data_IF_079344543161
#
_entry.id   IF_079344543161
#
_cell.length_a   1.000
_cell.length_b   1.000
_cell.length_c   1.000
_cell.angle_alpha   90.00
_cell.angle_beta   90.00
_cell.angle_gamma   90.00
#
_symmetry.space_group_name_H-M   'P 1'
#
loop_
_entity.id
_entity.type
_entity.pdbx_description
1 polymer ?
#
# COMPACT_ATOMS: atom_id res chain seq x y z
N UNK A 1 17.09 34.03 -55.72
CA UNK A 1 18.91 33.38 -55.69
C UNK A 1 19.80 34.38 -55.26
N UNK A 2 20.41 34.52 -54.53
CA UNK A 2 21.62 34.96 -54.76
C UNK A 2 23.11 34.66 -55.13
N UNK A 3 23.54 35.64 -56.37
CA UNK A 3 24.66 35.98 -56.66
C UNK A 3 25.76 36.13 -56.22
N UNK A 4 26.84 35.29 -55.82
CA UNK A 4 27.78 35.88 -55.41
C UNK A 4 28.06 35.20 -54.42
N UNK A 5 29.44 35.72 -53.66
CA UNK A 5 29.64 35.23 -51.40
C UNK A 5 28.83 36.25 -50.73
N UNK A 6 27.76 35.56 -50.27
CA UNK A 6 27.05 36.25 -48.89
C UNK A 6 27.39 35.88 -47.92
N UNK A 7 27.19 36.86 -46.70
CA UNK A 7 27.28 36.73 -45.44
C UNK A 7 25.64 37.32 -44.61
N UNK A 8 25.64 35.86 -43.69
CA UNK A 8 24.25 36.56 -42.89
C UNK A 8 24.61 36.62 -41.13
N UNK A 9 24.05 37.54 -40.72
CA UNK A 9 24.51 37.72 -39.51
C UNK A 9 22.96 37.99 -38.57
N UNK A 10 22.88 37.67 -37.23
CA UNK A 10 21.74 37.79 -36.23
C UNK A 10 21.78 39.16 -36.12
N UNK A 11 21.04 40.18 -36.26
CA UNK A 11 21.26 41.59 -36.05
C UNK A 11 19.99 41.80 -34.76
N UNK A 12 18.88 41.46 -34.78
CA UNK A 12 17.99 41.91 -33.28
C UNK A 12 17.49 40.14 -32.93
N UNK A 13 17.12 39.96 -31.89
CA UNK A 13 15.92 38.88 -31.58
C UNK A 13 15.20 39.52 -30.65
N UNK A 14 13.99 39.15 -30.02
CA UNK A 14 12.82 39.29 -29.14
C UNK A 14 12.22 37.85 -28.97
N UNK A 15 12.46 37.49 -27.91
CA UNK A 15 12.04 36.14 -27.43
C UNK A 15 11.15 35.97 -25.74
N UNK A 16 9.96 35.70 -25.95
CA UNK A 16 8.94 35.39 -24.74
C UNK A 16 9.93 34.90 -23.73
N UNK A 17 9.74 35.43 -22.35
CA UNK A 17 9.83 34.60 -21.34
C UNK A 17 8.78 33.87 -20.29
N UNK A 18 7.94 32.84 -21.39
CA UNK A 18 7.04 32.21 -21.06
C UNK A 18 7.41 30.78 -21.87
N UNK A 19 8.47 30.29 -21.40
CA UNK A 19 8.95 28.73 -21.50
C UNK A 19 8.53 28.07 -20.40
N UNK A 20 8.16 26.43 -20.79
CA UNK A 20 8.40 25.42 -19.70
C UNK A 20 9.14 25.43 -19.00
N UNK A 21 9.08 25.40 -17.83
CA UNK A 21 9.96 25.42 -16.57
C UNK A 21 9.89 23.96 -15.57
N UNK A 22 8.75 23.26 -15.42
CA UNK A 22 8.62 21.91 -15.28
C UNK A 22 8.67 21.20 -16.77
N UNK A 23 9.43 20.20 -16.99
CA UNK A 23 9.46 18.88 -17.87
C UNK A 23 9.46 17.69 -17.21
N UNK A 24 9.37 16.78 -18.20
CA UNK A 24 9.24 14.96 -17.93
C UNK A 24 10.67 15.01 -17.20
N UNK A 25 11.92 15.55 -16.84
CA UNK A 25 13.23 15.35 -16.29
C UNK A 25 13.09 15.88 -15.15
N UNK A 26 12.36 17.08 -14.68
CA UNK A 26 12.35 17.63 -13.37
C UNK A 26 10.83 17.70 -12.43
N UNK A 27 9.95 16.93 -12.82
CA UNK A 27 8.70 16.65 -12.61
C UNK A 27 8.16 15.83 -11.34
N UNK A 28 9.27 14.63 -11.06
CA UNK A 28 8.70 14.04 -10.15
C UNK A 28 9.24 13.71 -8.84
N UNK A 29 8.51 13.25 -7.73
CA UNK A 29 8.54 13.52 -6.44
C UNK A 29 7.55 11.95 -6.13
N UNK A 30 8.12 11.63 -4.71
CA UNK A 30 7.39 10.90 -3.88
C UNK A 30 7.29 10.89 -2.35
N UNK A 31 6.32 10.32 -1.74
CA UNK A 31 6.25 10.86 -0.42
C UNK A 31 5.44 9.22 0.40
N UNK A 32 6.17 8.72 1.04
CA UNK A 32 5.93 7.65 1.94
C UNK A 32 5.08 8.10 3.22
N UNK A 33 4.00 7.86 3.57
CA UNK A 33 3.70 7.89 4.75
C UNK A 33 2.89 6.51 5.66
N UNK A 34 2.64 6.61 6.80
CA UNK A 34 1.65 5.43 7.58
C UNK A 34 0.62 5.77 7.49
N UNK A 35 0.69 4.46 6.77
CA UNK A 35 -1.50 4.30 7.13
C UNK A 35 -2.04 2.93 7.93
N UNK A 36 -3.05 3.24 8.20
CA UNK A 36 -3.53 1.98 8.70
C UNK A 36 -4.60 1.21 8.00
N UNK A 37 -3.82 -0.14 7.97
CA UNK A 37 -4.82 -1.14 7.15
C UNK A 37 -5.29 -2.17 8.04
N UNK A 38 -6.68 -2.44 7.95
CA UNK A 38 -7.25 -3.55 8.74
C UNK A 38 -6.75 -4.55 7.65
N UNK A 39 -6.26 -5.47 8.83
CA UNK A 39 -5.47 -7.24 8.17
C UNK A 39 -6.27 -8.17 8.79
N UNK A 40 -6.74 -8.74 7.74
CA UNK A 40 -7.47 -10.37 8.17
C UNK A 40 -6.35 -11.44 9.02
N UNK A 41 -6.04 -11.90 9.77
CA UNK A 41 -5.13 -13.00 10.25
C UNK A 41 -5.90 -14.09 10.30
N UNK A 42 -5.39 -15.34 10.00
CA UNK A 42 -5.99 -16.46 10.66
C UNK A 42 -5.65 -16.76 11.87
N UNK A 43 -4.96 -15.91 12.88
CA UNK A 43 -4.73 -16.07 14.13
C UNK A 43 -5.13 -14.64 14.91
N UNK A 44 -4.92 -15.20 16.14
CA UNK A 44 -5.00 -14.27 17.34
C UNK A 44 -3.54 -14.69 18.23
N UNK A 45 -3.22 -13.24 18.50
CA UNK A 45 -1.87 -13.57 19.13
C UNK A 45 -2.12 -12.61 20.36
N UNK A 46 -1.65 -13.18 21.82
CA UNK A 46 -1.82 -12.81 22.80
C UNK A 46 -0.58 -12.84 23.64
N UNK A 47 -0.10 -11.49 23.70
CA UNK A 47 1.34 -11.45 24.42
C UNK A 47 0.75 -11.28 26.30
N UNK A 48 1.19 -12.38 27.12
CA UNK A 48 1.22 -12.54 28.63
C UNK A 48 2.08 -11.98 28.80
N UNK A 49 2.04 -11.01 29.62
CA UNK A 49 3.16 -10.37 30.83
C UNK A 49 2.64 -11.43 32.04
N UNK A 50 3.76 -11.83 32.48
CA UNK A 50 4.17 -12.71 33.87
C UNK A 50 5.07 -12.22 34.57
N UNK A 51 4.85 -11.33 36.35
CA UNK A 51 5.83 -11.33 36.82
C UNK A 51 6.12 -11.84 37.59
N UNK A 52 7.24 -12.01 38.03
CA UNK A 52 7.36 -13.48 38.91
C UNK A 52 8.71 -13.07 40.14
N UNK A 53 8.51 -12.85 41.13
CA UNK A 53 9.02 -11.86 41.84
C UNK A 53 9.74 -12.60 42.37
N UNK A 54 10.67 -11.98 43.44
CA UNK A 54 11.66 -12.29 43.86
C UNK A 54 11.24 -13.26 45.32
N UNK A 55 11.69 -14.34 45.95
CA UNK A 55 10.98 -15.00 46.95
C UNK A 55 9.90 -15.96 46.92
N UNK A 56 9.00 -15.95 45.88
CA UNK A 56 8.14 -16.70 45.38
C UNK A 56 7.98 -18.25 45.34
N UNK A 57 6.89 -18.84 45.72
CA UNK A 57 7.66 -20.43 46.00
C UNK A 57 6.92 -21.01 44.14
N UNK A 58 7.63 -22.07 44.12
CA UNK A 58 7.40 -22.57 42.62
C UNK A 58 5.94 -22.59 42.10
N UNK A 59 5.15 -22.91 43.06
CA UNK A 59 3.50 -23.19 43.19
C UNK A 59 3.05 -21.38 43.02
N UNK A 60 3.45 -20.87 43.64
CA UNK A 60 3.26 -19.31 43.03
C UNK A 60 3.16 -18.67 41.55
N UNK A 61 4.64 -19.48 41.10
CA UNK A 61 5.02 -18.85 40.35
C UNK A 61 3.76 -19.61 39.25
N UNK A 62 3.53 -20.74 39.09
CA UNK A 62 2.73 -21.50 38.25
C UNK A 62 1.46 -20.79 38.20
N UNK A 63 0.79 -20.52 39.52
CA UNK A 63 -0.72 -19.90 39.59
C UNK A 63 -0.44 -18.41 38.94
N UNK A 64 0.31 -17.84 39.52
CA UNK A 64 0.31 -16.44 38.42
C UNK A 64 0.58 -16.85 36.82
N UNK A 65 1.64 -17.44 36.56
CA UNK A 65 1.50 -17.62 35.24
C UNK A 65 -0.04 -18.11 34.17
N UNK A 66 -0.65 -19.30 35.07
CA UNK A 66 -1.86 -19.55 34.80
C UNK A 66 -2.96 -18.22 34.69
N UNK A 67 -2.67 -18.17 35.67
CA UNK A 67 -3.88 -16.76 36.09
C UNK A 67 -3.72 -15.52 35.06
N UNK A 68 -2.40 -15.34 34.63
CA UNK A 68 -2.15 -14.18 33.47
C UNK A 68 -2.63 -14.95 32.05
N UNK A 69 -2.40 -16.21 31.94
CA UNK A 69 -3.10 -16.85 30.82
C UNK A 69 -4.89 -16.68 30.91
N UNK A 70 -5.57 -16.86 31.63
CA UNK A 70 -6.85 -17.20 31.76
C UNK A 70 -6.88 -15.83 31.47
N UNK A 71 -7.22 -14.94 32.44
CA UNK A 71 -7.69 -13.58 31.82
C UNK A 71 -7.57 -12.63 30.77
N UNK A 72 -6.34 -13.33 29.66
CA UNK A 72 -6.36 -12.79 28.62
C UNK A 72 -6.66 -13.60 27.49
N UNK A 73 -6.94 -15.06 27.70
CA UNK A 73 -7.16 -15.88 26.26
C UNK A 73 -8.04 -17.27 27.06
N UNK A 74 -8.07 -17.33 28.89
CA UNK A 74 -8.88 -18.36 29.28
C UNK A 74 -8.01 -19.74 29.14
N UNK A 75 -8.55 -21.31 29.46
CA UNK A 75 -7.86 -21.96 30.38
C UNK A 75 -7.45 -22.96 29.22
N UNK A 76 -6.78 -22.80 28.03
CA UNK A 76 -6.46 -23.28 26.76
C UNK A 76 -4.99 -23.48 26.58
N UNK A 77 -4.02 -22.94 27.62
CA UNK A 77 -3.25 -23.33 28.07
C UNK A 77 -2.74 -23.68 29.61
N UNK A 78 -2.38 -24.43 29.90
CA UNK A 78 -2.56 -24.80 31.70
C UNK A 78 -0.80 -25.02 31.99
N UNK A 79 -0.45 -24.52 32.66
CA UNK A 79 0.82 -25.17 33.09
C UNK A 79 0.53 -25.95 34.56
N UNK A 80 0.39 -27.35 34.73
CA UNK A 80 0.41 -27.75 36.17
C UNK A 80 1.90 -28.86 36.62
N UNK A 81 2.32 -28.35 37.57
CA UNK A 81 3.13 -28.82 38.99
C UNK A 81 2.71 -29.69 38.85
N UNK A 82 3.85 -31.03 38.65
CA UNK A 82 4.09 -33.00 39.22
C UNK A 82 5.02 -32.81 39.75
N UNK A 83 5.40 -32.82 41.20
CA UNK A 83 6.94 -32.82 42.09
C UNK A 83 7.95 -31.84 41.34
N UNK A 84 8.39 -32.80 40.52
CA UNK A 84 9.65 -31.97 39.69
C UNK A 84 9.51 -31.31 38.20
N UNK A 85 8.63 -31.99 37.54
CA UNK A 85 8.42 -31.62 36.21
C UNK A 85 6.76 -31.19 36.62
N UNK A 86 7.22 -30.15 34.90
CA UNK A 86 5.67 -29.70 34.47
C UNK A 86 5.47 -29.55 33.43
N UNK A 87 4.03 -30.10 33.83
CA UNK A 87 3.08 -30.79 32.09
C UNK A 87 2.70 -28.98 31.55
N UNK A 88 2.85 -29.02 30.77
CA UNK A 88 2.53 -27.90 29.88
C UNK A 88 1.23 -28.17 28.77
N UNK A 89 -0.12 -28.11 29.30
CA UNK A 89 -1.29 -28.30 28.50
C UNK A 89 -1.68 -27.84 27.33
N UNK A 90 -1.65 -28.01 25.77
CA UNK A 90 -2.12 -26.97 25.32
C UNK A 90 -3.61 -27.97 24.19
N UNK A 91 -4.05 -27.18 24.45
CA UNK A 91 -5.67 -26.86 23.74
C UNK A 91 -5.25 -27.17 22.14
N UNK A 92 -6.43 -28.24 21.29
CA UNK A 92 -6.59 -28.03 19.37
C UNK A 92 -6.07 -26.65 19.63
N UNK A 93 -5.54 -26.29 18.35
CA UNK A 93 -5.12 -24.96 17.66
C UNK A 93 -4.83 -23.64 19.22
N UNK A 94 -4.21 -24.00 19.39
CA UNK A 94 -3.25 -23.09 20.24
C UNK A 94 -1.81 -23.57 20.51
N UNK A 95 -1.08 -22.21 20.20
CA UNK A 95 0.66 -22.67 20.19
C UNK A 95 0.82 -21.67 21.46
N UNK A 96 1.94 -22.49 22.32
CA UNK A 96 2.23 -21.35 22.81
C UNK A 96 4.02 -21.00 22.56
N UNK A 97 4.25 -19.84 21.92
CA UNK A 97 5.76 -19.68 21.70
C UNK A 97 6.39 -18.49 22.81
N UNK A 98 7.95 -19.20 22.92
CA UNK A 98 8.74 -18.80 23.93
C UNK A 98 9.61 -18.55 23.46
N UNK A 99 9.90 -16.70 23.26
CA UNK A 99 11.35 -16.64 22.57
C UNK A 99 12.22 -16.09 23.55
N UNK A 100 13.56 -16.32 23.18
CA UNK A 100 15.08 -16.15 24.07
C UNK A 100 15.26 -14.80 24.51
N UNK A 101 14.48 -13.92 23.79
CA UNK A 101 14.25 -12.20 23.94
C UNK A 101 13.35 -11.98 24.92
N UNK A 102 12.13 -12.57 24.74
CA UNK A 102 10.78 -11.98 25.53
C UNK A 102 10.81 -12.95 27.13
N UNK A 103 11.57 -14.25 26.87
CA UNK A 103 10.89 -15.33 27.78
C UNK A 103 12.11 -16.20 28.15
N UNK A 104 13.73 -15.42 28.28
CA UNK A 104 14.67 -16.05 29.01
C UNK A 104 14.14 -16.65 30.08
N UNK A 105 13.62 -16.39 31.07
CA UNK A 105 13.33 -16.97 32.40
C UNK A 105 12.56 -18.30 32.07
N UNK A 106 11.72 -18.26 31.45
CA UNK A 106 10.67 -19.28 31.63
C UNK A 106 11.73 -20.60 30.65
N UNK A 107 12.22 -19.81 29.65
CA UNK A 107 13.13 -21.13 29.03
C UNK A 107 13.72 -21.99 30.39
N UNK A 108 14.82 -21.22 31.05
CA UNK A 108 15.48 -21.71 31.68
C UNK A 108 14.78 -22.59 32.89
N UNK A 109 13.25 -22.30 33.21
CA UNK A 109 12.75 -22.89 34.71
C UNK A 109 11.83 -23.86 34.12
N UNK A 110 11.58 -24.17 32.39
CA UNK A 110 11.21 -25.29 31.84
C UNK A 110 12.82 -26.09 31.13
N UNK A 111 13.85 -26.22 32.01
CA UNK A 111 15.23 -26.13 31.56
C UNK A 111 15.19 -26.63 29.58
N UNK A 112 15.41 -25.67 29.24
CA UNK A 112 14.99 -25.36 27.78
C UNK A 112 16.36 -24.58 27.55
N UNK A 113 16.80 -24.69 26.39
CA UNK A 113 17.79 -23.80 25.71
C UNK A 113 17.29 -22.72 25.66
N UNK A 114 18.06 -21.48 25.33
CA UNK A 114 17.91 -20.04 25.07
C UNK A 114 17.93 -19.72 23.39
N UNK A 115 16.86 -20.24 23.42
CA UNK A 115 16.49 -20.97 21.23
C UNK A 115 15.05 -20.54 21.49
N UNK A 116 14.78 -19.80 20.28
CA UNK A 116 12.93 -19.51 20.56
C UNK A 116 12.51 -21.04 20.37
N UNK A 117 11.08 -21.42 20.70
CA UNK A 117 10.74 -22.82 20.99
C UNK A 117 8.97 -22.25 20.88
N UNK A 118 8.54 -23.36 20.46
CA UNK A 118 7.23 -23.09 19.46
C UNK A 118 6.56 -25.07 20.62
N UNK A 119 5.70 -24.95 21.16
CA UNK A 119 4.82 -26.10 22.09
C UNK A 119 3.25 -26.27 21.49
N UNK A 120 2.99 -27.21 20.98
CA UNK A 120 1.51 -26.93 19.96
C UNK A 120 1.27 -28.21 20.79
N UNK A 121 1.53 -28.95 21.28
CA UNK A 121 1.17 -29.93 22.09
C UNK A 121 1.46 -30.44 23.08
N UNK A 122 1.22 -31.15 24.38
CA UNK A 122 1.02 -31.41 25.89
C UNK A 122 2.46 -32.06 26.07
N UNK A 123 3.33 -31.73 26.66
CA UNK A 123 4.76 -31.66 26.88
C UNK A 123 5.06 -31.48 28.59
N UNK A 124 6.14 -32.40 28.61
CA UNK A 124 6.19 -32.38 29.89
C UNK A 124 7.78 -31.63 29.96
N UNK A 125 8.22 -31.14 31.09
CA UNK A 125 9.90 -30.38 31.84
C UNK A 125 10.07 -30.73 33.16
N UNK A 126 11.53 -31.17 33.03
CA UNK A 126 12.17 -30.88 34.07
C UNK A 126 11.85 -29.52 34.76
N UNK A 127 11.19 -29.47 35.53
CA UNK A 127 11.48 -27.60 36.41
C UNK A 127 12.69 -27.58 37.02
N UNK A 128 12.99 -26.44 37.08
CA UNK A 128 13.87 -25.51 37.46
C UNK A 128 13.53 -24.20 38.18
N UNK A 129 14.71 -24.14 39.25
CA UNK A 129 13.90 -22.97 40.17
C UNK A 129 14.54 -21.83 39.75
N UNK A 130 13.39 -20.74 39.90
CA UNK A 130 13.56 -19.35 38.98
C UNK A 130 14.82 -18.53 39.43
N UNK A 131 15.73 -18.37 38.72
CA UNK A 131 16.76 -17.06 39.05
C UNK A 131 16.42 -16.30 39.58
N UNK A 132 17.72 -15.44 40.34
CA UNK A 132 17.16 -14.23 41.70
C UNK A 132 17.43 -12.87 40.87
N UNK A 133 16.04 -12.61 39.90
CA UNK A 133 16.24 -11.31 38.90
C UNK A 133 15.22 -10.85 38.54
N UNK A 134 14.35 -9.31 39.01
CA UNK A 134 13.00 -9.52 38.82
C UNK A 134 12.81 -8.68 37.50
N UNK A 135 12.76 -9.53 36.09
CA UNK A 135 12.44 -8.95 34.57
C UNK A 135 11.26 -9.73 34.50
N UNK A 136 10.39 -8.80 33.82
CA UNK A 136 9.23 -9.77 33.51
C UNK A 136 8.95 -10.16 32.20
N UNK A 137 8.60 -11.62 31.98
CA UNK A 137 8.85 -12.50 30.93
C UNK A 137 7.33 -12.36 30.07
N UNK A 138 7.49 -12.35 29.14
CA UNK A 138 6.27 -12.17 27.76
C UNK A 138 6.23 -13.14 26.84
N UNK A 139 5.28 -14.15 27.43
CA UNK A 139 5.51 -15.20 26.77
C UNK A 139 4.00 -14.88 25.63
N UNK A 140 4.10 -15.84 24.85
CA UNK A 140 3.33 -15.77 23.83
C UNK A 140 1.97 -16.42 23.26
N UNK A 141 1.02 -16.35 23.42
CA UNK A 141 0.16 -17.44 22.86
C UNK A 141 -0.43 -16.95 21.75
N UNK A 142 -0.45 -18.38 20.65
CA UNK A 142 -1.50 -17.84 19.24
C UNK A 142 -2.44 -18.81 19.21
N UNK A 143 -3.55 -18.87 19.19
CA UNK A 143 -4.93 -19.42 18.73
C UNK A 143 -4.97 -19.29 17.10
N UNK A 144 -5.06 -20.35 16.54
CA UNK A 144 -5.34 -20.37 15.09
C UNK A 144 -6.61 -21.05 14.53
N UNK A 145 -7.05 -20.78 13.53
CA UNK A 145 -8.34 -21.74 13.21
C UNK A 145 -9.31 -21.73 14.59
N UNK A 146 -9.65 -20.45 14.91
CA UNK A 146 -10.76 -21.14 15.70
C UNK A 146 -12.37 -20.82 15.46
N UNK A 147 -12.93 -22.06 16.25
CA UNK A 147 -14.37 -22.15 15.47
C UNK A 147 -15.37 -22.08 16.45
N UNK A 148 -16.12 -20.75 15.94
CA UNK A 148 -17.41 -20.89 16.75
C UNK A 148 -18.45 -21.77 16.22
N UNK A 149 -18.87 -22.29 17.17
CA UNK A 149 -19.94 -24.02 17.15
C UNK A 149 -21.24 -23.54 17.41
N UNK A 150 -22.11 -23.58 16.50
CA UNK A 150 -23.86 -23.56 16.55
C UNK A 150 -24.51 -24.78 16.14
N UNK A 151 -25.26 -25.31 17.17
CA UNK A 151 -26.32 -26.27 17.23
C UNK A 151 -27.80 -25.64 16.54
N UNK A 152 -27.42 -26.01 15.03
CA UNK A 152 -28.90 -25.65 14.81
C UNK A 152 -29.96 -27.06 14.62
N UNK A 153 -31.19 -26.70 15.15
CA UNK A 153 -32.48 -28.13 14.97
C UNK A 153 -33.46 -28.00 13.87
N UNK A 154 -33.82 -28.84 13.18
CA UNK A 154 -34.73 -29.28 12.45
C UNK A 154 -35.86 -29.01 13.00
N UNK A 155 -37.02 -28.26 12.01
CA UNK A 155 -38.28 -27.87 13.19
C UNK A 155 -39.08 -27.54 12.06
N UNK A 156 -40.17 -27.34 12.32
CA UNK A 156 -41.76 -26.59 11.31
C UNK A 156 -42.35 -25.81 12.24
N UNK A 157 -43.36 -25.06 11.17
CA UNK A 157 -43.94 -23.87 12.08
C UNK A 157 -45.24 -25.15 12.22
N UNK A 158 -45.83 -24.70 13.61
CA UNK A 158 -46.88 -25.86 14.43
C UNK A 158 -48.20 -25.16 13.70
N UNK A 159 -48.64 -26.06 12.86
CA UNK A 159 -50.49 -25.73 12.52
C UNK A 159 -50.73 -27.70 11.89
N UNK A 160 -52.15 -26.84 12.38
CA UNK A 160 -52.66 -28.50 11.97
C UNK A 160 -53.16 -28.80 10.37
N UNK A 161 -52.33 -28.60 9.58
CA UNK A 161 -53.23 -29.30 8.28
C UNK A 161 -52.21 -30.55 7.45
N UNK A 162 -52.89 -31.06 6.76
CA UNK A 162 -52.27 -32.82 6.46
C UNK A 162 -51.93 -32.21 5.09
N UNK A 163 -51.14 -31.76 4.14
CA UNK A 163 -50.58 -31.30 3.09
C UNK A 163 -49.11 -31.81 2.99
N UNK A 164 -48.86 -32.83 2.50
CA UNK A 164 -47.87 -33.80 2.44
C UNK A 164 -46.58 -32.55 1.72
N UNK A 165 -47.25 -32.29 0.37
CA UNK A 165 -46.35 -32.03 -0.41
C UNK A 165 -45.57 -30.18 -0.42
N UNK A 166 -45.83 -29.86 0.45
CA UNK A 166 -45.22 -28.62 0.64
C UNK A 166 -44.18 -28.80 2.24
N UNK A 167 -43.66 -30.49 2.44
CA UNK A 167 -43.41 -30.47 3.69
C UNK A 167 -41.63 -29.79 3.75
N UNK A 168 -41.21 -30.36 2.57
CA UNK A 168 -39.60 -30.38 1.90
C UNK A 168 -39.79 -28.38 2.41
N UNK A 169 -40.53 -27.84 1.30
CA UNK A 169 -40.55 -26.45 1.58
C UNK A 169 -40.39 -25.54 2.96
N UNK A 170 -41.10 -26.28 3.45
CA UNK A 170 -41.83 -25.76 5.07
C UNK A 170 -40.39 -25.83 5.89
N UNK A 171 -39.86 -26.99 5.91
CA UNK A 171 -38.28 -27.75 6.40
C UNK A 171 -37.30 -26.97 5.92
N UNK A 172 -36.50 -26.46 4.76
CA UNK A 172 -35.74 -25.72 4.86
C UNK A 172 -35.94 -24.03 4.94
N UNK A 173 -37.30 -24.06 4.89
CA UNK A 173 -37.39 -22.30 5.06
C UNK A 173 -37.49 -22.48 6.30
N UNK A 174 -37.48 -23.00 7.01
CA UNK A 174 -37.42 -23.13 8.51
C UNK A 174 -35.71 -23.16 9.64
N UNK A 175 -35.08 -24.15 8.69
CA UNK A 175 -34.05 -24.38 8.62
C UNK A 175 -32.80 -22.72 8.69
N UNK A 176 -33.19 -22.68 7.80
CA UNK A 176 -32.61 -20.49 7.22
C UNK A 176 -33.31 -19.75 8.47
N UNK A 177 -34.69 -20.25 8.82
CA UNK A 177 -35.16 -18.93 10.00
C UNK A 177 -34.33 -19.03 11.20
N UNK A 178 -33.81 -20.83 11.80
CA UNK A 178 -33.07 -21.30 12.71
C UNK A 178 -31.53 -20.21 12.54
N UNK A 179 -31.29 -20.29 10.99
CA UNK A 179 -29.95 -19.95 11.22
C UNK A 179 -29.46 -18.59 11.61
N UNK A 180 -31.08 -17.32 10.90
CA UNK A 180 -31.09 -16.20 11.13
C UNK A 180 -31.28 -16.40 12.58
N UNK A 181 -32.31 -16.79 13.42
CA UNK A 181 -32.49 -16.48 14.98
C UNK A 181 -31.04 -16.75 15.78
N UNK A 182 -30.10 -17.37 15.37
CA UNK A 182 -28.65 -17.56 15.83
C UNK A 182 -27.70 -16.98 15.45
N UNK A 183 -27.94 -15.70 14.80
CA UNK A 183 -27.40 -14.96 14.33
C UNK A 183 -26.70 -14.53 13.15
N UNK A 184 -26.34 -15.77 12.76
CA UNK A 184 -25.49 -17.04 11.50
C UNK A 184 -26.28 -16.99 10.42
N UNK A 185 -27.66 -15.86 10.52
CA UNK A 185 -28.23 -15.89 8.83
C UNK A 185 -26.97 -15.43 7.32
N UNK A 186 -27.39 -16.48 6.63
CA UNK A 186 -26.48 -16.22 5.28
C UNK A 186 -24.86 -17.04 5.10
N UNK A 187 -24.92 -17.17 6.57
CA UNK A 187 -23.36 -18.07 7.03
C UNK A 187 -23.91 -19.35 6.18
N UNK A 188 -25.10 -19.95 5.94
CA UNK A 188 -25.44 -20.96 5.27
C UNK A 188 -26.91 -20.58 4.43
N UNK A 189 -26.99 -21.08 3.24
CA UNK A 189 -28.29 -21.14 2.89
C UNK A 189 -28.94 -22.37 2.05
N UNK A 190 -30.36 -22.69 2.31
CA UNK A 190 -30.90 -23.90 1.81
C UNK A 190 -31.74 -23.57 0.86
N UNK A 191 -31.72 -23.54 -0.03
CA UNK A 191 -32.79 -23.10 -1.21
C UNK A 191 -33.61 -24.23 -1.88
N UNK A 192 -34.74 -24.72 -1.72
CA UNK A 192 -35.40 -25.70 -2.23
C UNK A 192 -35.59 -25.31 -3.23
N UNK A 193 -35.72 -26.52 -4.29
CA UNK A 193 -36.68 -26.31 -5.93
C UNK A 193 -37.73 -27.40 -5.85
N UNK A 194 -38.71 -26.85 -6.10
CA UNK A 194 -40.10 -27.88 -5.79
C UNK A 194 -40.20 -28.39 -7.02
N UNK A 195 -39.99 -27.93 -8.70
CA UNK A 195 -39.94 -29.06 -9.74
C UNK A 195 -38.94 -30.30 -9.38
N UNK A 196 -38.06 -30.35 -9.05
CA UNK A 196 -37.02 -31.20 -8.71
C UNK A 196 -36.88 -31.60 -8.23
N UNK A 197 -37.37 -31.48 -6.81
CA UNK A 197 -37.83 -31.83 -5.32
C UNK A 197 -36.16 -32.02 -5.03
N UNK A 198 -34.98 -30.96 -5.46
CA UNK A 198 -33.41 -30.74 -4.87
C UNK A 198 -33.81 -29.43 -3.75
N UNK A 199 -32.79 -29.86 -3.26
CA UNK A 199 -32.11 -28.62 -2.52
C UNK A 199 -30.61 -28.24 -2.94
N UNK A 200 -30.82 -26.70 -2.91
CA UNK A 200 -29.24 -26.03 -3.11
C UNK A 200 -28.79 -26.09 -1.71
N UNK A 201 -27.80 -26.15 -1.60
CA UNK A 201 -27.01 -25.80 0.55
C UNK A 201 -25.98 -25.12 -0.26
N UNK A 202 -25.80 -23.74 0.08
CA UNK A 202 -24.84 -22.77 -0.12
C UNK A 202 -24.16 -22.40 1.28
N UNK A 203 -22.56 -22.53 1.66
CA UNK A 203 -22.05 -22.22 2.33
C UNK A 203 -20.88 -21.10 2.43
N UNK A 204 -20.82 -20.31 3.26
CA UNK A 204 -19.82 -19.30 3.20
C UNK A 204 -18.85 -20.31 3.36
N UNK A 205 -17.40 -19.23 2.78
CA UNK A 205 -15.94 -19.63 2.44
C UNK A 205 -15.24 -20.00 4.01
N UNK A 206 -15.95 -19.58 5.03
CA UNK A 206 -15.23 -19.55 6.26
C UNK A 206 -16.38 -21.09 7.23
N UNK A 207 -17.22 -21.34 6.80
CA UNK A 207 -18.32 -21.95 7.37
C UNK A 207 -18.11 -23.42 7.03
N UNK A 208 -18.54 -24.52 7.67
CA UNK A 208 -18.60 -26.23 7.64
C UNK A 208 -19.79 -26.31 8.50
N UNK A 209 -20.83 -26.91 7.33
CA UNK A 209 -21.88 -27.57 8.11
C UNK A 209 -21.46 -28.99 8.36
N UNK A 210 -21.73 -29.75 9.50
CA UNK A 210 -21.28 -31.13 9.68
C UNK A 210 -22.63 -32.40 10.11
N UNK A 211 -22.76 -32.92 9.84
CA UNK A 211 -24.13 -33.97 9.71
C UNK A 211 -23.69 -35.02 10.36
N UNK A 212 -23.90 -35.33 11.51
CA UNK A 212 -23.52 -36.90 11.80
C UNK A 212 -25.13 -37.61 12.16
N UNK A 213 -24.48 -38.93 11.79
CA UNK A 213 -25.91 -40.11 11.86
C UNK A 213 -26.25 -39.79 13.11
N UNK A 214 -25.76 -39.75 13.91
CA UNK A 214 -26.65 -40.10 15.42
C UNK A 214 -27.41 -38.56 15.90
N UNK A 215 -27.27 -37.26 15.13
CA UNK A 215 -27.58 -36.53 15.69
C UNK A 215 -28.73 -36.14 14.32
N UNK A 216 -29.31 -36.87 13.49
CA UNK A 216 -29.54 -36.20 12.39
C UNK A 216 -29.96 -37.37 11.43
N UNK A 217 -30.12 -38.38 11.67
CA UNK A 217 -30.17 -39.78 10.42
C UNK A 217 -31.12 -39.56 9.26
N UNK A 218 -32.56 -39.22 9.62
CA UNK A 218 -33.66 -38.89 8.81
C UNK A 218 -33.66 -38.09 7.49
N UNK A 219 -32.62 -36.74 8.62
CA UNK A 219 -32.44 -35.41 7.36
C UNK A 219 -30.67 -36.08 6.69
N UNK A 220 -30.08 -36.79 7.15
CA UNK A 220 -29.28 -37.53 6.43
C UNK A 220 -29.14 -37.87 5.26
N UNK A 221 -30.38 -39.04 5.68
CA UNK A 221 -30.91 -40.18 4.52
C UNK A 221 -31.27 -39.71 3.17
N UNK A 222 -32.55 -38.52 3.98
CA UNK A 222 -33.40 -37.61 2.93
C UNK A 222 -32.27 -36.96 1.91
N UNK A 223 -30.84 -36.03 2.34
CA UNK A 223 -30.12 -35.75 1.40
C UNK A 223 -28.88 -36.78 0.67
N UNK A 224 -29.49 -37.85 0.59
CA UNK A 224 -28.83 -39.52 0.57
C UNK A 224 -27.34 -39.25 0.92
N UNK A 225 -26.85 -38.65 2.52
CA UNK A 225 -25.93 -38.84 3.23
C UNK A 225 -25.63 -40.57 4.08
N UNK A 226 -24.79 -40.99 3.65
CA UNK A 226 -25.34 -42.44 4.53
C UNK A 226 -23.85 -42.63 5.46
N UNK A 227 -23.17 -41.51 6.06
CA UNK A 227 -21.85 -41.40 6.82
C UNK A 227 -21.96 -39.91 7.31
N UNK A 228 -21.03 -39.69 8.87
CA UNK A 228 -20.89 -38.86 8.60
C UNK A 228 -20.40 -37.51 7.46
N UNK A 229 -20.69 -36.77 7.34
CA UNK A 229 -20.62 -35.89 6.14
C UNK A 229 -20.42 -33.91 7.06
N UNK A 230 -19.06 -33.07 6.61
CA UNK A 230 -19.18 -32.13 6.57
C UNK A 230 -19.54 -31.51 5.15
N UNK A 231 -20.31 -30.45 4.89
CA UNK A 231 -20.63 -29.50 3.77
C UNK A 231 -19.53 -28.05 3.82
N UNK A 232 -19.05 -27.53 3.27
CA UNK A 232 -18.33 -26.51 2.15
C UNK A 232 -18.67 -26.25 0.96
N UNK A 233 -18.55 -24.84 0.31
CA UNK A 233 -19.27 -24.49 -0.57
C UNK A 233 -20.48 -24.18 -1.00
N UNK A 234 -20.70 -25.21 -2.22
CA UNK A 234 -21.91 -25.04 -2.82
C UNK A 234 -22.22 -26.51 -3.18
N UNK A 235 -23.31 -27.55 -2.61
CA UNK A 235 -23.65 -28.39 -3.35
C UNK A 235 -24.93 -28.72 -3.52
N UNK A 236 -25.83 -29.70 -4.12
CA UNK A 236 -26.90 -29.37 -4.81
C UNK A 236 -27.10 -31.11 -4.29
N UNK A 237 -28.40 -31.75 -3.96
CA UNK A 237 -28.84 -32.82 -3.18
C UNK A 237 -30.82 -32.73 -4.19
N UNK A 238 -30.30 -33.98 -4.74
CA UNK A 238 -31.59 -34.85 -4.81
C UNK A 238 -32.41 -35.36 -4.04
N UNK A 239 -33.55 -35.42 -3.08
CA UNK A 239 -34.07 -35.45 -1.82
C UNK A 239 -34.54 -36.77 -2.22
N UNK A 240 -33.92 -37.90 -1.01
CA UNK A 240 -34.78 -38.85 -1.15
C UNK A 240 -36.22 -39.41 -0.34
N UNK A 241 -37.13 -40.29 -0.57
CA UNK A 241 -38.35 -40.10 -0.16
C UNK A 241 -38.06 -40.66 1.61
N UNK A 242 -38.25 -40.45 2.33
CA UNK A 242 -38.30 -41.03 3.91
C UNK A 242 -39.10 -41.44 4.44
N UNK A 243 -39.34 -41.84 5.72
CA UNK A 243 -41.02 -42.72 6.24
C UNK A 243 -40.90 -42.00 7.29
N UNK A 244 -40.85 -40.46 7.41
CA UNK A 244 -41.28 -39.41 8.60
C UNK A 244 -40.29 -38.32 8.03
N UNK A 245 -41.04 -37.48 8.48
CA UNK A 245 -40.07 -35.93 8.30
C UNK A 245 -38.90 -35.95 9.22
N UNK A 246 -38.15 -34.87 8.86
CA UNK A 246 -36.37 -35.19 9.78
C UNK A 246 -36.69 -34.03 10.69
N UNK A 247 -37.77 -33.99 11.47
CA UNK A 247 -38.18 -32.87 12.85
C UNK A 247 -37.17 -33.63 14.22
N UNK A 248 -36.73 -32.49 14.83
CA UNK A 248 -35.93 -32.59 15.87
C UNK A 248 -34.96 -33.22 15.72
N UNK A 249 -33.98 -32.79 15.04
CA UNK A 249 -32.73 -33.47 14.33
C UNK A 249 -31.57 -32.43 14.69
N UNK A 250 -30.50 -32.40 14.25
CA UNK A 250 -29.81 -31.61 14.58
C UNK A 250 -28.18 -31.90 14.15
N UNK A 251 -27.89 -30.27 13.33
CA UNK A 251 -26.12 -30.48 13.07
C UNK A 251 -25.53 -29.37 13.26
N UNK A 252 -24.08 -29.00 13.17
CA UNK A 252 -23.58 -28.41 13.88
C UNK A 252 -23.36 -27.15 12.89
N UNK A 253 -23.37 -26.17 13.21
CA UNK A 253 -22.55 -25.13 11.89
C UNK A 253 -21.50 -24.09 12.49
N UNK A 254 -20.14 -24.64 11.77
CA UNK A 254 -18.60 -23.80 12.79
C UNK A 254 -18.03 -23.29 11.79
N UNK A 255 -18.39 -22.26 12.32
CA UNK A 255 -17.86 -21.01 11.42
C UNK A 255 -16.34 -20.30 12.34
N UNK A 256 -15.25 -20.02 11.09
CA UNK A 256 -14.11 -19.88 11.44
C UNK A 256 -13.88 -18.32 11.52
N UNK A 257 -13.41 -17.92 12.06
CA UNK A 257 -13.16 -16.28 12.69
C UNK A 257 -11.89 -15.56 12.25
N UNK A 258 -12.05 -15.31 11.21
CA UNK A 258 -10.68 -14.18 11.07
C UNK A 258 -10.81 -12.76 11.91
N UNK A 259 -9.84 -12.56 13.00
CA UNK A 259 -9.47 -11.47 13.40
C UNK A 259 -8.95 -10.60 12.30
N UNK A 260 -9.53 -9.09 12.52
CA UNK A 260 -9.29 -8.14 12.05
C UNK A 260 -8.62 -7.42 13.17
N UNK A 261 -7.68 -7.12 12.62
CA UNK A 261 -6.13 -6.23 13.33
C UNK A 261 -5.76 -5.14 12.32
N UNK A 262 -5.60 -3.72 13.18
CA UNK A 262 -5.29 -2.45 12.89
C UNK A 262 -3.57 -2.62 12.36
N UNK A 263 -2.93 -2.46 11.24
CA UNK A 263 -1.67 -2.67 11.05
C UNK A 263 -1.34 -1.36 10.38
N UNK A 264 -0.09 -0.75 10.90
CA UNK A 264 0.64 0.16 10.77
C UNK A 264 2.19 0.01 9.58
N UNK A 265 1.17 -0.07 8.03
CA UNK A 265 1.93 -0.10 6.75
C UNK A 265 2.54 1.09 6.55
N UNK A 266 3.84 1.10 6.10
CA UNK A 266 4.64 2.04 4.78
C UNK A 266 3.53 1.98 3.58
N UNK A 267 3.09 3.17 3.52
CA UNK A 267 2.74 3.48 1.95
C UNK A 267 3.74 4.47 0.95
N UNK A 268 3.95 4.30 0.11
CA UNK A 268 4.49 5.24 -0.67
C UNK A 268 3.96 5.15 -2.05
N UNK A 269 3.92 6.88 -2.66
CA UNK A 269 3.06 7.36 -3.64
C UNK A 269 4.23 7.88 -4.27
N UNK A 270 3.72 7.67 -5.64
CA UNK A 270 5.13 8.29 -6.66
C UNK A 270 4.08 9.49 -7.67
N UNK A 271 4.66 10.56 -7.24
CA UNK A 271 3.89 11.58 -7.98
C UNK A 271 4.43 12.40 -9.12
N UNK A 272 3.54 13.07 -9.77
CA UNK A 272 4.24 14.11 -11.20
C UNK A 272 3.57 15.36 -10.89
N UNK A 273 4.22 16.52 -11.36
CA UNK A 273 3.63 17.46 -11.89
C UNK A 273 3.38 17.83 -12.94
N UNK A 274 2.18 18.43 -13.81
CA UNK A 274 2.15 18.56 -14.76
C UNK A 274 3.18 19.25 -15.49
N UNK A 275 3.42 18.94 -16.78
CA UNK A 275 4.48 19.75 -17.34
C UNK A 275 3.66 20.80 -18.05
N UNK A 276 4.90 22.15 -17.87
CA UNK A 276 4.26 23.27 -18.83
C UNK A 276 4.96 24.76 -17.96
N UNK A 277 4.43 25.69 -18.05
CA UNK A 277 5.42 26.78 -17.44
C UNK A 277 4.14 27.29 -16.16
N UNK A 278 5.15 27.42 -14.94
CA UNK A 278 4.59 28.10 -13.50
C UNK A 278 5.34 28.96 -14.06
N UNK A 279 4.26 30.46 -13.68
CA UNK A 279 4.76 31.91 -13.59
C UNK A 279 4.99 32.32 -12.34
N UNK A 280 4.61 31.66 -11.29
CA UNK A 280 4.99 32.09 -10.12
C UNK A 280 5.18 30.63 -9.12
N UNK A 281 5.60 31.46 -8.14
CA UNK A 281 6.22 29.90 -6.88
C UNK A 281 4.72 29.91 -6.18
N UNK A 282 3.12 30.61 -5.90
CA UNK A 282 2.39 29.75 -5.46
C UNK A 282 1.19 28.81 -6.70
N UNK A 283 1.47 28.78 -8.21
CA UNK A 283 1.03 27.97 -9.16
C UNK A 283 1.45 27.07 -9.11
N UNK A 284 3.15 27.13 -8.82
CA UNK A 284 4.45 26.02 -8.75
C UNK A 284 3.97 25.13 -7.66
N UNK A 285 3.70 25.70 -6.52
CA UNK A 285 3.61 24.94 -4.95
C UNK A 285 1.74 24.53 -5.12
N UNK A 286 1.22 24.88 -5.68
CA UNK A 286 -0.37 24.08 -5.16
C UNK A 286 -0.84 23.30 -6.38
N UNK A 287 0.35 22.89 -7.14
CA UNK A 287 0.34 21.87 -7.67
C UNK A 287 0.78 20.34 -7.29
N UNK A 288 1.77 20.68 -6.15
CA UNK A 288 1.86 19.26 -5.01
C UNK A 288 0.54 19.18 -3.92
N UNK A 289 0.72 17.56 -4.26
CA UNK A 289 -0.16 16.91 -3.30
C UNK A 289 0.71 16.32 -1.77
N UNK A 290 0.09 16.70 -0.69
CA UNK A 290 0.36 16.24 0.57
C UNK A 290 1.40 16.96 1.05
N UNK A 291 2.00 18.35 0.42
CA UNK A 291 3.33 19.19 1.04
C UNK A 291 2.46 20.38 0.69
N UNK A 292 3.14 20.94 1.81
CA UNK A 292 2.51 22.38 2.08
C UNK A 292 4.21 23.37 1.81
N UNK A 293 3.63 24.42 1.29
CA UNK A 293 4.47 25.17 1.07
C UNK A 293 4.96 26.80 1.12
N UNK A 294 6.32 27.25 1.53
CA UNK A 294 5.84 29.21 2.06
C UNK A 294 6.90 29.43 0.88
N UNK A 295 6.99 30.71 0.44
CA UNK A 295 8.13 31.29 -0.44
C UNK A 295 8.08 32.31 0.80
N UNK A 296 9.61 32.47 1.13
CA UNK A 296 9.88 33.25 1.69
C UNK A 296 10.75 34.34 0.92
N UNK A 297 10.97 35.64 1.89
CA UNK A 297 11.56 36.95 1.66
C UNK A 297 12.57 37.09 0.49
N UNK A 298 13.66 35.83 0.94
CA UNK A 298 15.02 35.87 0.36
C UNK A 298 14.75 34.63 -0.85
N UNK A 299 13.84 34.50 -1.15
CA UNK A 299 13.65 33.48 -2.70
C UNK A 299 13.68 32.24 -2.43
N UNK A 300 13.84 31.96 -0.84
CA UNK A 300 13.65 30.32 -0.57
C UNK A 300 12.88 29.53 -0.49
N UNK A 301 12.62 28.12 -0.63
CA UNK A 301 11.11 27.33 -0.41
C UNK A 301 11.16 26.89 0.94
N UNK A 302 10.15 26.96 1.87
CA UNK A 302 10.02 26.33 3.20
C UNK A 302 9.09 25.31 2.92
N UNK A 303 9.34 24.12 3.19
CA UNK A 303 8.56 23.12 3.17
C UNK A 303 7.94 22.26 4.42
N UNK A 304 6.96 21.81 4.40
CA UNK A 304 6.34 21.31 5.87
C UNK A 304 6.19 19.36 5.27
N UNK A 305 7.12 18.50 5.92
CA UNK A 305 6.56 17.67 5.89
C UNK A 305 5.78 16.73 7.24
N UNK A 306 4.98 15.90 7.07
CA UNK A 306 4.08 15.15 8.15
C UNK A 306 4.76 14.82 9.03
N UNK A 307 4.64 14.48 10.38
CA UNK A 307 6.22 13.70 10.94
C UNK A 307 6.19 12.05 10.57
N UNK A 308 5.27 11.84 10.59
CA UNK A 308 5.93 10.04 10.22
C UNK A 308 5.78 10.31 8.60
N UNK A 309 6.01 10.61 7.64
CA UNK A 309 6.51 11.05 6.64
C UNK A 309 8.01 11.16 6.12
N UNK A 310 7.61 10.99 5.04
CA UNK A 310 9.27 11.46 4.04
C UNK A 310 9.34 11.38 2.66
N UNK A 311 9.33 12.53 2.16
CA UNK A 311 9.67 13.09 1.01
C UNK A 311 10.87 13.00 0.19
N UNK A 312 10.46 12.27 -1.22
CA UNK A 312 11.85 11.99 -1.91
C UNK A 312 11.92 12.92 -3.23
N UNK A 313 12.56 13.83 -3.61
CA UNK A 313 12.52 14.72 -4.67
C UNK A 313 13.36 14.22 -5.25
N UNK A 314 13.17 13.99 -6.78
CA UNK A 314 14.13 13.77 -7.66
C UNK A 314 15.02 15.22 -8.01
N UNK A 315 16.30 14.46 -8.29
CA UNK A 315 17.11 15.64 -8.82
C UNK A 315 16.69 17.16 -9.52
N UNK A 316 15.84 16.63 -10.87
CA UNK A 316 15.93 18.02 -11.55
C UNK A 316 14.68 18.80 -10.43
N UNK A 317 13.90 18.77 -9.61
CA UNK A 317 12.99 19.32 -8.98
C UNK A 317 13.35 19.55 -7.55
N UNK A 318 14.37 18.71 -7.40
CA UNK A 318 15.39 18.91 -6.26
C UNK A 318 15.83 20.42 -6.05
N UNK A 319 16.58 20.54 -6.93
CA UNK A 319 17.45 21.16 -7.47
C UNK A 319 16.42 22.82 -7.87
N UNK A 320 15.47 22.64 -8.80
CA UNK A 320 14.72 23.62 -9.21
C UNK A 320 14.17 24.43 -7.68
N UNK A 321 13.65 23.22 -6.65
CA UNK A 321 13.42 24.04 -4.87
C UNK A 321 14.68 24.40 -4.48
N UNK A 322 15.53 23.89 -4.48
CA UNK A 322 16.54 24.77 -4.07
C UNK A 322 17.31 23.94 -2.84
N UNK A 323 16.84 22.66 -2.99
CA UNK A 323 17.31 21.46 -2.01
C UNK A 323 18.68 20.81 -2.54
N UNK A 324 19.97 20.98 -1.01
CA UNK A 324 20.93 19.50 -1.39
C UNK A 324 20.99 18.14 -1.03
N UNK A 325 19.66 17.79 -0.20
CA UNK A 325 19.06 16.59 -0.18
C UNK A 325 17.71 16.37 -0.77
N UNK A 326 17.78 14.85 -1.24
CA UNK A 326 16.93 14.84 -2.12
C UNK A 326 15.69 13.81 -1.20
N UNK A 327 16.03 13.52 -0.41
CA UNK A 327 15.02 12.85 0.56
C UNK A 327 15.45 13.46 2.24
N UNK A 328 14.08 13.99 2.35
CA UNK A 328 13.07 15.00 3.77
C UNK A 328 12.90 14.13 4.52
N UNK A 329 12.87 14.49 6.17
CA UNK A 329 12.03 13.75 6.53
C UNK A 329 11.19 14.21 7.39
N UNK A 330 10.37 13.96 8.31
CA UNK A 330 9.20 14.66 8.21
C UNK A 330 9.69 15.73 9.95
N UNK A 331 9.18 17.25 9.45
CA UNK A 331 9.31 18.75 10.16
C UNK A 331 8.61 19.36 8.99
N UNK A 332 9.82 20.24 9.22
CA UNK A 332 10.19 21.39 8.70
C UNK A 332 11.35 21.54 7.89
N UNK A 333 11.61 22.09 6.53
CA UNK A 333 12.63 22.24 5.85
C UNK A 333 13.05 23.46 5.15
N UNK A 334 14.06 24.45 5.14
CA UNK A 334 14.08 24.86 3.97
C UNK A 334 15.40 25.18 3.05
N UNK A 335 15.11 25.76 1.85
CA UNK A 335 15.93 25.23 0.76
C UNK A 335 17.48 25.52 1.05
N UNK A 336 18.24 25.28 0.50
CA UNK A 336 20.12 25.69 0.63
C UNK A 336 20.14 26.72 -0.24
N UNK A 337 19.45 26.95 -1.24
CA UNK A 337 19.49 27.76 -2.37
C UNK A 337 17.88 28.04 -2.70
N UNK A 338 18.34 29.31 -3.85
CA UNK A 338 17.10 29.85 -3.92
C UNK A 338 16.30 29.62 -5.18
N UNK A 339 14.77 29.63 -5.06
CA UNK A 339 13.44 29.05 -6.25
C UNK A 339 14.16 29.31 -7.21
N UNK A 340 14.67 28.37 -8.47
CA UNK A 340 14.94 28.92 -9.80
C UNK A 340 13.54 28.60 -10.88
N UNK A 341 12.43 29.16 -10.99
CA UNK A 341 11.36 29.14 -11.76
C UNK A 341 11.70 29.41 -13.23
N UNK A 342 13.17 29.32 -13.82
CA UNK A 342 13.29 29.59 -15.17
C UNK A 342 13.65 28.52 -15.73
N UNK A 343 13.68 26.96 -15.15
CA UNK A 343 13.55 25.59 -15.50
C UNK A 343 15.09 25.23 -16.19
N UNK A 344 16.08 25.89 -15.24
CA UNK A 344 17.66 25.70 -15.56
C UNK A 344 17.63 26.45 -16.78
N UNK A 345 17.38 27.23 -18.01
CA UNK A 345 18.00 27.61 -18.52
C UNK A 345 18.65 29.22 -18.62
N UNK A 346 19.57 28.85 -18.43
CA UNK A 346 20.47 29.66 -18.25
C UNK A 346 21.00 30.78 -19.86
N UNK A 347 20.57 29.85 -20.41
CA UNK A 347 21.29 30.27 -22.21
C UNK A 347 20.44 29.96 -23.04
N UNK A 348 20.30 30.66 -24.18
CA UNK A 348 19.21 29.90 -25.37
C UNK A 348 20.47 29.91 -26.40
N UNK A 349 20.58 28.66 -27.39
CA UNK A 349 21.64 28.55 -28.50
C UNK A 349 20.65 28.61 -29.72
N UNK A 350 21.13 29.46 -30.60
CA UNK A 350 20.12 29.55 -32.08
C UNK A 350 20.89 28.89 -33.31
N UNK A 351 20.31 28.47 -33.83
CA UNK A 351 20.82 27.77 -34.87
C UNK A 351 20.08 27.97 -35.52
N UNK A 352 20.47 27.79 -36.80
CA UNK A 352 19.67 28.25 -38.46
C UNK A 352 20.66 27.22 -39.68
N UNK A 353 19.45 27.06 -40.70
CA UNK A 353 20.16 25.86 -41.53
C UNK A 353 20.80 27.04 -42.65
N UNK A 354 20.70 28.20 -42.60
CA UNK A 354 21.16 29.36 -43.53
C UNK A 354 22.50 29.48 -43.35
N UNK A 355 23.14 29.01 -42.65
CA UNK A 355 24.87 28.90 -42.55
C UNK A 355 25.46 27.96 -42.50
N UNK A 356 26.68 28.23 -43.13
CA UNK A 356 27.93 27.21 -42.77
C UNK A 356 28.15 26.41 -41.69
N UNK A 357 28.14 25.22 -41.23
CA UNK A 357 28.53 25.20 -39.83
C UNK A 357 29.83 25.27 -39.93
N UNK A 358 30.25 25.74 -38.36
CA UNK A 358 31.32 26.00 -38.17
C UNK A 358 31.45 25.53 -36.73
N UNK A 359 32.96 25.38 -35.89
CA UNK A 359 33.40 25.06 -34.90
C UNK A 359 32.90 26.09 -33.77
N UNK A 360 32.25 25.31 -33.01
CA UNK A 360 31.49 25.63 -31.27
C UNK A 360 31.98 25.16 -30.63
N UNK A 361 33.09 25.39 -29.58
CA UNK A 361 33.85 24.91 -28.87
C UNK A 361 34.23 23.51 -29.07
N UNK A 362 33.68 22.02 -28.75
CA UNK A 362 34.62 20.60 -29.69
C UNK A 362 33.88 20.54 -30.33
N UNK A 363 32.57 20.60 -30.72
CA UNK A 363 31.76 20.81 -32.22
C UNK A 363 31.53 21.29 -33.02
N UNK A 364 30.98 20.70 -34.49
CA UNK A 364 31.00 21.89 -35.47
C UNK A 364 29.31 21.84 -35.92
N UNK A 365 28.55 23.11 -35.59
CA UNK A 365 27.26 23.04 -35.50
C UNK A 365 27.17 24.63 -36.19
N UNK A 366 25.53 24.89 -37.05
CA UNK A 366 25.33 26.06 -37.94
C UNK A 366 24.55 26.90 -36.54
N UNK A 367 25.21 27.70 -35.65
CA UNK A 367 25.19 28.11 -34.47
C UNK A 367 25.35 29.61 -34.97
N UNK A 368 23.87 30.66 -34.69
CA UNK A 368 24.49 32.19 -35.08
C UNK A 368 24.39 32.61 -34.13
N UNK A 369 24.15 32.11 -32.89
CA UNK A 369 23.98 33.27 -31.46
C UNK A 369 24.03 32.27 -30.23
N UNK A 370 24.58 32.76 -28.74
CA UNK A 370 24.23 32.32 -27.68
C UNK A 370 23.33 33.25 -27.05
N UNK A 371 22.47 33.07 -26.73
CA UNK A 371 21.49 34.32 -25.69
C UNK A 371 21.71 34.14 -24.20
N UNK A 372 22.35 34.95 -23.32
CA UNK A 372 22.29 34.73 -22.00
C UNK A 372 21.18 35.48 -21.45
N UNK A 373 20.07 34.47 -20.74
CA UNK A 373 19.10 34.95 -19.96
C UNK A 373 19.05 35.41 -18.91
N UNK A 374 20.15 34.07 -18.05
CA UNK A 374 19.99 34.43 -16.61
C UNK A 374 20.42 36.33 -16.19
N UNK A 375 19.74 36.50 -15.43
CA UNK A 375 19.26 37.91 -14.85
C UNK A 375 18.31 39.37 -15.36
N UNK A 376 17.49 38.97 -16.43
CA UNK A 376 16.53 39.75 -17.00
C UNK A 376 15.32 39.36 -16.34
N UNK A 377 14.74 40.04 -15.60
CA UNK A 377 13.22 40.64 -14.97
C UNK A 377 12.41 40.63 -15.75
N UNK A 378 12.85 40.91 -17.27
CA UNK A 378 11.46 41.28 -18.01
C UNK A 378 10.60 40.06 -18.60
N UNK A 379 9.37 40.15 -18.79
CA UNK A 379 8.73 39.20 -19.44
C UNK A 379 9.19 38.58 -20.77
N UNK A 380 10.06 39.74 -21.41
CA UNK A 380 11.01 39.61 -23.06
C UNK A 380 12.04 40.16 -22.78
N UNK A 381 13.10 39.34 -23.84
CA UNK A 381 14.08 39.23 -23.76
C UNK A 381 14.33 40.11 -25.42
N UNK A 382 14.97 41.51 -25.34
CA UNK A 382 15.22 42.26 -26.46
C UNK A 382 16.44 42.45 -26.33
N UNK A 383 16.96 41.92 -27.98
CA UNK A 383 18.63 42.30 -27.65
C UNK A 383 18.75 42.99 -29.07
N UNK A 384 19.73 43.83 -29.24
CA UNK A 384 20.04 44.49 -30.88
C UNK A 384 21.78 44.87 -30.86
N UNK A 385 22.04 43.51 -31.38
CA UNK A 385 23.74 43.52 -31.85
C UNK A 385 24.10 44.79 -32.88
N UNK A 386 24.29 45.21 -31.91
CA UNK A 386 25.09 47.05 -32.82
C UNK A 386 26.59 46.01 -33.95
N UNK A 387 26.96 45.09 -33.61
CA UNK A 387 27.83 43.98 -34.59
C UNK A 387 27.74 43.23 -34.85
N UNK A 388 26.39 42.41 -35.38
CA UNK A 388 26.28 41.30 -35.59
C UNK A 388 27.69 40.45 -36.32
N UNK A 389 27.32 39.12 -35.84
CA UNK A 389 28.55 38.24 -36.42
C UNK A 389 27.97 37.56 -37.70
N UNK A 390 29.00 37.72 -38.41
CA UNK A 390 28.50 37.18 -40.02
C UNK A 390 28.83 35.91 -40.47
N UNK A 391 28.30 35.39 -40.99
CA UNK A 391 28.48 33.58 -41.30
C UNK A 391 28.31 33.51 -43.21
N UNK A 392 29.01 32.66 -43.28
CA UNK A 392 28.77 32.33 -45.09
C UNK A 392 27.59 31.96 -44.91
N UNK A 393 27.06 31.98 -46.01
CA UNK A 393 25.56 31.16 -46.52
C UNK A 393 25.98 29.89 -46.95
N UNK A 394 25.08 29.18 -46.63
CA UNK A 394 24.96 27.85 -46.95
C UNK A 394 24.16 27.56 -48.29
N UNK A 395 22.89 28.08 -48.12
CA UNK A 395 22.55 28.18 -49.71
C UNK A 395 22.32 29.84 -50.76
N UNK A 396 22.57 29.45 -51.83
CA UNK A 396 21.76 29.93 -52.97
C UNK A 396 20.79 30.45 -53.37
N UNK A 397 19.77 29.49 -53.02
CA UNK A 397 18.40 30.00 -53.15
C UNK A 397 17.88 29.75 -51.36
N UNK A 398 17.18 30.56 -51.36
CA UNK A 398 16.73 30.73 -49.78
C UNK A 398 15.06 30.94 -50.01
N UNK A 399 14.27 29.74 -49.94
CA UNK A 399 12.44 29.84 -49.37
C UNK A 399 12.12 29.86 -48.57
N UNK A 400 12.80 28.91 -47.42
CA UNK A 400 12.31 28.28 -46.34
C UNK A 400 13.96 29.14 -45.07
N UNK A 401 13.92 29.42 -44.15
CA UNK A 401 15.14 29.92 -43.03
C UNK A 401 14.15 29.08 -41.90
N UNK A 402 15.32 28.14 -41.28
CA UNK A 402 14.81 27.02 -40.12
C UNK A 402 15.40 27.85 -38.70
N UNK A 403 15.11 28.21 -37.74
CA UNK A 403 15.73 28.55 -36.55
C UNK A 403 15.12 27.91 -35.63
N UNK A 404 16.15 27.13 -34.87
CA UNK A 404 15.78 26.43 -33.73
C UNK A 404 16.79 26.91 -32.62
N UNK A 405 15.71 27.12 -31.56
CA UNK A 405 15.95 27.15 -30.41
C UNK A 405 16.17 26.21 -28.98
N UNK A 406 17.89 26.20 -28.43
CA UNK A 406 17.72 24.84 -27.29
C UNK A 406 18.49 25.55 -26.20
N UNK A 407 18.55 24.94 -25.11
CA UNK A 407 18.89 25.27 -23.82
C UNK A 407 20.27 24.32 -24.33
N UNK A 408 21.02 24.66 -23.14
CA UNK A 408 22.46 24.33 -22.88
C UNK A 408 22.52 22.72 -23.02
N UNK A 409 21.25 21.98 -22.54
CA UNK A 409 21.39 20.41 -22.49
C UNK A 409 21.21 19.96 -23.93
N UNK A 410 20.57 21.12 -24.85
CA UNK A 410 20.22 20.69 -26.47
C UNK A 410 18.73 20.47 -26.42
N UNK A 411 17.95 20.84 -25.84
CA UNK A 411 16.15 20.08 -25.51
C UNK A 411 15.74 21.83 -26.54
N UNK A 412 14.62 21.58 -27.22
CA UNK A 412 13.70 22.41 -27.48
C UNK A 412 13.89 23.35 -26.68
N UNK A 413 13.51 24.44 -27.34
CA UNK A 413 12.54 25.71 -26.15
C UNK A 413 11.52 26.00 -26.47
N UNK A 414 10.15 25.65 -25.73
CA UNK A 414 8.66 25.67 -25.78
C UNK A 414 8.45 26.82 -25.63
N UNK A 415 7.94 27.54 -25.94
CA UNK A 415 7.17 28.86 -25.41
C UNK A 415 5.39 28.52 -25.83
N UNK A 416 4.95 29.30 -24.38
CA UNK A 416 3.50 29.02 -24.39
C UNK A 416 2.69 30.12 -24.39
N UNK A 417 3.14 31.29 -24.89
CA UNK A 417 2.54 32.75 -25.21
C UNK A 417 3.70 33.59 -25.54
N UNK A 418 3.25 34.97 -26.33
CA UNK A 418 3.85 35.78 -27.10
C UNK A 418 4.12 35.26 -28.48
N UNK A 419 5.02 36.68 -28.82
CA UNK A 419 5.64 36.61 -30.14
C UNK A 419 7.31 36.38 -29.98
N UNK A 420 7.71 35.60 -31.03
CA UNK A 420 9.28 35.80 -31.00
C UNK A 420 9.46 36.45 -32.31
N UNK A 421 10.11 37.21 -32.85
CA UNK A 421 10.90 37.87 -33.61
C UNK A 421 12.41 37.81 -33.74
N UNK A 422 12.96 38.30 -34.59
CA UNK A 422 14.13 37.63 -35.38
C UNK A 422 14.47 38.61 -36.93
N UNK A 423 15.78 39.59 -36.59
CA UNK A 423 15.92 40.14 -38.28
C UNK A 423 17.09 39.36 -38.63
N UNK A 424 17.51 39.02 -39.61
CA UNK A 424 18.54 38.71 -40.45
C UNK A 424 19.35 39.90 -41.51
N UNK A 425 20.60 40.10 -41.11
CA UNK A 425 20.94 40.63 -41.66
C UNK A 425 22.21 40.13 -42.91
N UNK A 426 22.19 40.50 -43.87
CA UNK A 426 22.66 39.80 -45.17
C UNK A 426 23.34 41.03 -45.65
N UNK A 427 24.54 40.37 -45.96
CA UNK A 427 25.51 41.38 -46.77
C UNK A 427 26.54 40.39 -47.96
N UNK A 428 27.08 41.32 -48.79
CA UNK A 428 27.83 40.61 -49.67
C UNK A 428 29.08 40.57 -49.11
N UNK A 429 29.87 39.56 -49.09
CA UNK A 429 31.40 38.97 -48.59
C UNK A 429 32.21 40.29 -49.56
N UNK A 430 32.79 41.15 -48.99
CA UNK A 430 33.71 41.86 -49.69
C UNK A 430 35.45 41.05 -49.38
N UNK A 431 35.59 40.79 -50.66
CA UNK A 431 36.48 39.69 -51.06
C UNK A 431 37.64 40.86 -50.56
#
# INVERSE_FOLDING_TARGET
>A
MLTGAWEVGLSEIFIPRTWFNIGNHNNKYSITYEETKIVEKDYIEYDIRVKIDEGTTDEDVIDNINQSIEEKCGHFVLFALDHRNINVHIAPNYELHLTAADAPRLLTMLNLPREDRIIKTSESFVFRKPSKTNKDNVLKIIARNLKRHFIIRTTRFNHKYTDMDNLHHELFQHINFNLMQTGIGGAADFIFDFKEDKVEITVQKNVELEFRLLYAPIFMRMLSMTKDVVLTGKTLHVLQKVDRPPLNEYFRVSITDKPTIPEKVKKTEHLELEVGFYKHSEQLFSSFKHLAFNHLANNKVKIHIPDTSTVNLQDGLRDLLGFKKSTLYGGTHISDYQLELDGGITEIYVYSDIIESHFVGDTIAPLLRIIHVMSTKEDQIVINYQRPLYFPLRKNYIDCIEIELKSSSGDGIIFTSGKSLLVLSFRRRTV
#
